data_IF_219512334358
#
_entry.id   IF_219512334358
#
_cell.length_a   1.000
_cell.length_b   1.000
_cell.length_c   1.000
_cell.angle_alpha   90.00
_cell.angle_beta   90.00
_cell.angle_gamma   90.00
#
_symmetry.space_group_name_H-M   'P 1'
#
loop_
_entity.id
_entity.type
_entity.pdbx_description
1 polymer ?
#
# COMPACT_ATOMS: atom_id res chain seq x y z
N UNK A 1 -7.90 10.75 25.86
CA UNK A 1 -6.47 11.05 25.47
C UNK A 1 -6.25 10.55 24.01
N UNK A 2 -5.83 11.82 23.28
CA UNK A 2 -5.33 11.73 22.10
C UNK A 2 -3.97 11.55 22.39
N UNK A 3 -3.60 9.89 21.72
CA UNK A 3 -2.21 9.46 21.33
C UNK A 3 -2.14 10.25 20.21
N UNK A 4 -1.26 10.87 20.10
CA UNK A 4 -0.13 11.24 18.77
C UNK A 4 0.41 10.49 17.92
N UNK A 5 0.21 9.81 16.93
CA UNK A 5 0.42 8.55 16.40
C UNK A 5 1.57 9.08 15.58
N UNK A 6 2.84 9.16 16.65
CA UNK A 6 4.08 9.41 16.07
C UNK A 6 4.93 9.10 15.26
N UNK A 7 4.25 8.19 14.11
CA UNK A 7 4.97 6.89 13.34
C UNK A 7 4.27 6.63 12.58
N UNK A 8 3.51 6.61 12.01
CA UNK A 8 2.38 6.48 11.21
C UNK A 8 2.63 7.62 9.67
N UNK A 9 2.76 6.55 8.57
CA UNK A 9 2.76 7.46 7.56
C UNK A 9 1.20 7.91 6.48
N UNK A 10 1.29 9.28 6.26
CA UNK A 10 -0.24 9.12 5.49
C UNK A 10 -0.71 8.08 4.57
N UNK A 11 -1.66 7.59 4.40
CA UNK A 11 -2.54 6.99 3.73
C UNK A 11 -2.16 7.51 2.12
N UNK A 12 -1.49 6.37 1.53
CA UNK A 12 -1.23 6.64 0.16
C UNK A 12 0.05 7.21 -0.20
N UNK A 13 0.99 7.32 0.90
CA UNK A 13 2.09 8.40 1.08
C UNK A 13 3.15 6.60 0.86
N UNK A 14 4.32 7.30 -0.32
CA UNK A 14 5.32 5.78 -0.19
C UNK A 14 6.25 5.79 1.07
N UNK A 15 6.21 4.39 1.55
CA UNK A 15 7.34 4.47 2.60
C UNK A 15 8.44 3.82 2.52
N UNK A 16 8.40 3.40 0.53
CA UNK A 16 9.88 3.06 0.15
C UNK A 16 9.20 2.17 -0.75
N UNK A 17 10.67 1.45 -1.46
CA UNK A 17 10.73 1.24 -2.77
C UNK A 17 11.55 -0.72 -2.80
N UNK A 18 10.66 -1.94 -3.62
CA UNK A 18 11.35 -2.58 -3.38
C UNK A 18 12.18 -2.79 -4.89
N UNK A 19 13.04 -3.67 -4.86
CA UNK A 19 13.36 -4.55 -5.74
C UNK A 19 13.73 -2.90 -7.62
N UNK A 20 13.81 -2.11 -6.89
CA UNK A 20 14.54 -0.33 -8.35
C UNK A 20 12.65 -0.40 -7.94
N UNK A 21 11.89 -0.59 -8.69
CA UNK A 21 10.50 -0.01 -9.26
C UNK A 21 9.39 -0.38 -8.35
N UNK A 22 9.50 -1.10 -7.62
CA UNK A 22 8.07 -1.32 -6.67
C UNK A 22 7.69 -0.12 -5.42
N UNK A 23 7.22 0.23 -5.36
CA UNK A 23 6.61 1.20 -4.56
C UNK A 23 5.61 0.72 -3.62
N UNK A 24 6.33 0.50 -1.76
CA UNK A 24 5.42 0.03 -1.21
C UNK A 24 4.77 1.50 -0.70
N UNK A 25 3.36 1.52 -0.47
CA UNK A 25 2.62 2.48 -0.18
C UNK A 25 1.90 2.55 1.47
N UNK A 26 1.46 3.34 2.41
CA UNK A 26 1.18 3.60 3.19
C UNK A 26 -0.05 2.92 3.13
N UNK A 27 -0.76 2.29 4.14
CA UNK A 27 -2.55 1.77 3.96
C UNK A 27 -2.97 2.71 5.55
N UNK A 28 -1.95 3.31 5.98
CA UNK A 28 -2.15 4.61 7.42
C UNK A 28 -2.52 3.87 8.51
N UNK A 29 -3.13 3.14 8.91
CA UNK A 29 -3.03 2.02 10.25
C UNK A 29 -3.58 0.46 9.79
N UNK A 30 -3.48 -0.35 10.50
CA UNK A 30 -3.51 -1.31 10.87
C UNK A 30 -5.25 -2.01 10.34
N UNK A 31 -6.33 -1.44 10.77
CA UNK A 31 -7.28 -1.71 10.90
C UNK A 31 -7.87 -0.78 9.59
N UNK A 32 -7.54 -0.18 8.52
CA UNK A 32 -7.80 0.56 7.77
C UNK A 32 -7.94 -0.13 6.17
N UNK A 33 -9.51 0.14 5.61
CA UNK A 33 -9.55 -0.48 4.82
C UNK A 33 -10.37 0.64 4.13
N UNK A 34 -9.63 0.85 2.98
CA UNK A 34 -10.04 2.11 1.80
C UNK A 34 -10.81 1.46 0.81
N UNK A 35 -11.47 0.96 0.36
CA UNK A 35 -12.01 0.08 -0.70
C UNK A 35 -11.98 0.28 -1.90
N UNK A 36 -11.11 1.10 -1.97
CA UNK A 36 -10.43 1.76 -3.49
C UNK A 36 -9.75 -0.06 -4.13
N UNK A 37 -9.90 0.00 -5.02
CA UNK A 37 -8.97 -0.82 -6.37
C UNK A 37 -7.79 -0.33 -6.63
N UNK A 38 -7.04 -0.95 -6.47
CA UNK A 38 -6.33 -0.29 -7.43
C UNK A 38 -5.36 -1.58 -8.79
N UNK A 39 -5.29 -1.09 -10.15
CA UNK A 39 -5.17 -2.18 -11.04
C UNK A 39 -3.84 -1.21 -11.86
N UNK A 40 -2.73 -2.55 -12.09
CA UNK A 40 -1.93 -1.89 -13.10
C UNK A 40 -2.35 -2.68 -14.33
N UNK A 41 -2.06 -2.41 -15.52
CA UNK A 41 -2.23 -2.40 -16.67
C UNK A 41 -3.74 -3.17 -17.05
N UNK A 42 -4.45 -2.90 -16.03
CA UNK A 42 -5.66 -3.26 -16.01
C UNK A 42 -5.89 -4.63 -15.44
N UNK A 43 -5.24 -4.80 -14.90
CA UNK A 43 -5.24 -6.21 -13.83
C UNK A 43 -5.32 -5.99 -12.19
N UNK A 44 -6.30 -6.46 -11.84
CA UNK A 44 -6.42 -5.72 -10.20
C UNK A 44 -5.68 -6.59 -9.24
N UNK A 45 -4.75 -5.01 -8.53
CA UNK A 45 -3.78 -5.81 -8.07
C UNK A 45 -4.72 -6.67 -6.24
N UNK A 46 -5.42 -5.37 -6.31
CA UNK A 46 -5.74 -5.42 -5.16
C UNK A 46 -6.41 -4.26 -4.34
N UNK A 47 -6.83 -4.01 -2.64
CA UNK A 47 -7.26 -3.44 -2.10
C UNK A 47 -6.06 -2.23 -2.01
N UNK A 48 -6.36 -1.12 -2.26
CA UNK A 48 -5.25 -0.15 -1.68
C UNK A 48 -5.45 -0.14 -0.37
N UNK A 49 -3.83 -0.32 0.61
CA UNK A 49 -3.14 -0.56 -0.26
C UNK A 49 -2.33 -1.67 0.93
N UNK A 50 -3.28 -2.72 0.98
CA UNK A 50 -3.23 -4.12 1.64
C UNK A 50 -2.31 -4.97 1.15
N UNK A 51 -1.91 -5.90 1.93
CA UNK A 51 -0.51 -6.47 1.98
C UNK A 51 -0.77 -7.60 0.76
N UNK A 52 -1.62 -8.03 0.31
CA UNK A 52 -2.03 -8.67 -0.75
C UNK A 52 -1.50 -7.79 -2.16
N UNK A 53 -2.72 -6.76 -2.01
CA UNK A 53 -2.16 -5.74 -3.02
C UNK A 53 -0.50 -5.58 -3.69
N UNK A 54 0.33 -5.50 -2.63
CA UNK A 54 1.50 -5.37 -2.61
C UNK A 54 2.51 -6.51 -3.71
N UNK A 55 2.04 -7.52 -2.79
CA UNK A 55 2.46 -8.63 -3.01
C UNK A 55 2.18 -9.56 -4.20
N UNK A 56 1.25 -9.16 -4.96
CA UNK A 56 0.38 -9.48 -6.45
C UNK A 56 1.54 -8.65 -7.63
N UNK A 57 1.36 -7.30 -6.77
CA UNK A 57 1.87 -5.79 -8.00
C UNK A 57 3.45 -6.60 -7.59
N UNK A 58 4.28 -6.60 -6.66
CA UNK A 58 5.52 -6.92 -6.81
C UNK A 58 5.77 -8.31 -7.76
N UNK A 59 5.27 -9.57 -7.68
CA UNK A 59 5.33 -10.64 -8.56
C UNK A 59 5.06 -10.17 -9.69
N UNK A 60 4.62 -9.45 -10.07
CA UNK A 60 3.97 -9.04 -11.15
C UNK A 60 5.16 -7.76 -12.26
N UNK A 61 5.99 -7.44 -11.37
CA UNK A 61 6.69 -6.46 -11.39
C UNK A 61 8.26 -7.06 -11.45
N UNK A 62 8.27 -7.98 -10.87
CA UNK A 62 9.87 -8.66 -10.72
C UNK A 62 10.02 -10.06 -11.57
#
# INVERSE_FOLDING_TARGET
MLQSQNGLVPFNTVQGTASTNVHAYSNGDDDFFSVEHHYLHGIFMGFKWQCVEFARRWLLMR
#
